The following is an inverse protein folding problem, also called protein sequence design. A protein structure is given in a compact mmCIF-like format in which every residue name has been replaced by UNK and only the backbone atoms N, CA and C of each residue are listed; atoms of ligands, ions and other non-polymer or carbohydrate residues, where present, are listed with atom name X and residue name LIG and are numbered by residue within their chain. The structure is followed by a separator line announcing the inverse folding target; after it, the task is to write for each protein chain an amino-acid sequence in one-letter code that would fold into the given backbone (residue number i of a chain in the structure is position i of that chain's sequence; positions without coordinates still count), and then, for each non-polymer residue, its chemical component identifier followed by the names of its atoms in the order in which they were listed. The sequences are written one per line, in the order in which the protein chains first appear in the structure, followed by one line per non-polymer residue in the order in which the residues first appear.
data_IF_823196601422
#
_entry.id   IF_823196601422
#
_cell.length_a   1.000
_cell.length_b   1.000
_cell.length_c   1.000
_cell.angle_alpha   90.00
_cell.angle_beta   90.00
_cell.angle_gamma   90.00
#
_symmetry.space_group_name_H-M   'P 1'
#
loop_
_entity.id
_entity.type
_entity.pdbx_description
1 polymer ?
#
# COMPACT_ATOMS: atom_id res chain seq x y z
N UNK A 1 23.42 -8.31 -24.85
CA UNK A 1 22.13 -8.50 -24.93
C UNK A 1 21.55 -9.14 -23.37
N UNK A 2 22.32 -9.60 -22.92
CA UNK A 2 22.12 -10.48 -21.66
C UNK A 2 21.93 -9.87 -20.45
N UNK A 3 22.31 -8.95 -20.11
CA UNK A 3 22.07 -8.57 -18.74
C UNK A 3 20.66 -7.98 -18.50
N UNK A 4 20.07 -6.77 -19.49
CA UNK A 4 18.65 -6.86 -19.39
C UNK A 4 17.47 -7.86 -19.03
N UNK A 5 17.58 -8.71 -20.22
CA UNK A 5 16.70 -10.16 -19.44
C UNK A 5 16.76 -10.73 -18.02
N UNK A 6 18.08 -10.93 -17.29
CA UNK A 6 18.59 -11.73 -16.34
C UNK A 6 17.60 -10.23 -15.17
N UNK A 7 17.73 -8.67 -15.25
CA UNK A 7 17.52 -7.59 -14.51
C UNK A 7 16.05 -7.68 -14.29
N UNK A 8 15.35 -8.08 -15.67
CA UNK A 8 13.74 -7.90 -15.80
C UNK A 8 13.04 -8.91 -15.27
N UNK A 9 13.80 -10.67 -15.46
CA UNK A 9 13.12 -11.81 -14.28
C UNK A 9 13.44 -11.72 -12.62
N UNK A 10 14.38 -10.81 -12.98
CA UNK A 10 15.21 -11.09 -11.00
C UNK A 10 13.57 -9.84 -10.28
N UNK A 11 13.21 -9.04 -11.22
CA UNK A 11 12.17 -7.58 -10.86
C UNK A 11 11.15 -8.69 -10.36
N UNK A 12 10.83 -9.54 -11.55
CA UNK A 12 9.42 -10.02 -11.57
C UNK A 12 9.63 -11.23 -10.37
N UNK A 13 10.56 -11.92 -10.23
CA UNK A 13 10.83 -12.70 -9.21
C UNK A 13 10.63 -11.74 -7.87
N UNK A 14 11.10 -10.69 -7.52
CA UNK A 14 10.83 -10.16 -6.04
C UNK A 14 9.92 -9.76 -6.38
N UNK A 15 8.83 -9.15 -7.51
CA UNK A 15 7.17 -9.04 -7.41
C UNK A 15 6.60 -9.64 -6.97
N UNK A 16 6.31 -10.96 -7.47
CA UNK A 16 6.01 -12.19 -6.83
C UNK A 16 6.11 -12.71 -5.45
N UNK A 17 7.77 -12.27 -5.18
CA UNK A 17 7.80 -13.31 -3.59
C UNK A 17 6.87 -11.69 -2.75
N UNK A 18 7.55 -10.59 -2.65
CA UNK A 18 6.34 -9.67 -2.31
C UNK A 18 5.23 -9.31 -2.08
N UNK A 19 4.93 -10.20 -3.03
CA UNK A 19 3.36 -10.47 -3.50
C UNK A 19 2.90 -11.52 -2.20
N UNK A 20 3.12 -12.71 -1.67
CA UNK A 20 3.18 -13.77 -1.58
C UNK A 20 3.38 -13.32 -0.18
N UNK A 21 4.55 -12.41 0.73
CA UNK A 21 4.53 -12.01 1.84
C UNK A 21 3.39 -11.28 2.16
N UNK A 22 2.76 -10.81 1.94
CA UNK A 22 1.87 -10.02 1.88
C UNK A 22 0.62 -10.52 2.91
N UNK A 23 -0.12 -10.69 4.48
CA UNK A 23 -1.47 -11.50 4.41
C UNK A 23 -2.37 -11.31 3.51
N UNK A 24 -3.69 -11.80 3.40
CA UNK A 24 -4.87 -11.63 2.37
C UNK A 24 -5.91 -11.78 3.62
N UNK A 25 -5.93 -12.22 4.69
CA UNK A 25 -6.85 -12.00 5.45
C UNK A 25 -6.97 -11.13 6.48
N UNK A 26 -8.01 -10.56 7.07
CA UNK A 26 -8.03 -9.82 8.21
C UNK A 26 -7.02 -10.57 9.49
N UNK A 27 -7.34 -11.82 9.55
CA UNK A 27 -7.05 -12.95 10.55
C UNK A 27 -5.47 -12.61 10.73
N UNK A 28 -4.70 -12.93 9.37
CA UNK A 28 -3.10 -13.42 9.07
C UNK A 28 -2.77 -11.74 9.28
N UNK A 29 -3.45 -10.71 9.33
CA UNK A 29 -2.90 -9.39 9.33
C UNK A 29 -2.50 -8.83 10.78
N UNK A 30 -1.23 -9.17 11.05
CA UNK A 30 -0.81 -9.16 12.08
C UNK A 30 -0.84 -7.02 12.42
N UNK A 31 -0.87 -6.98 13.74
CA UNK A 31 -0.70 -5.58 14.48
C UNK A 31 -2.29 -4.44 14.29
N UNK A 32 -2.08 -3.23 14.32
CA UNK A 32 -2.77 -2.19 13.78
C UNK A 32 -4.74 -2.68 14.72
N UNK A 33 -4.55 -3.18 15.56
CA UNK A 33 -5.80 -4.27 16.51
C UNK A 33 -7.18 -3.19 16.23
N UNK A 34 -6.96 -2.11 16.87
CA UNK A 34 -8.21 -1.62 16.62
C UNK A 34 -8.66 -0.98 14.93
N UNK A 35 -7.89 -0.98 14.14
CA UNK A 35 -8.22 -0.89 12.78
C UNK A 35 -9.15 -2.09 12.04
N UNK A 36 -8.55 -2.95 12.78
CA UNK A 36 -8.59 -4.36 12.29
C UNK A 36 -10.07 -4.95 12.70
N UNK A 37 -10.56 -4.20 13.73
CA UNK A 37 -12.04 -4.68 15.06
C UNK A 37 -12.40 -3.32 14.11
N UNK A 38 -12.34 -2.37 13.60
CA UNK A 38 -13.23 -1.86 13.28
C UNK A 38 -13.67 -2.58 11.46
N UNK A 39 -12.89 -2.73 10.46
CA UNK A 39 -12.97 -3.05 9.49
C UNK A 39 -13.86 -4.17 9.30
N UNK A 40 -13.51 -5.27 10.44
CA UNK A 40 -14.06 -6.42 10.08
C UNK A 40 -15.73 -6.15 10.78
N UNK A 41 -15.88 -5.18 11.85
CA UNK A 41 -17.33 -4.83 11.85
C UNK A 41 -18.39 -3.95 10.33
N UNK A 42 -17.60 -3.16 9.68
CA UNK A 42 -17.62 -2.22 8.66
C UNK A 42 -18.05 -3.70 7.57
N UNK A 43 -16.89 -4.37 6.96
CA UNK A 43 -17.09 -5.33 6.15
C UNK A 43 -18.00 -6.18 6.16
N UNK A 44 -18.36 -6.85 7.28
CA UNK A 44 -19.80 -7.63 7.73
C UNK A 44 -20.98 -7.02 7.59
N UNK A 45 -21.05 -5.79 8.19
CA UNK A 45 -22.22 -4.97 7.70
C UNK A 45 -22.66 -4.42 6.44
N UNK A 46 -21.66 -4.19 5.34
CA UNK A 46 -22.04 -4.39 4.37
C UNK A 46 -21.74 -5.16 3.57
N UNK A 47 -21.41 -6.52 3.72
CA UNK A 47 -21.57 -7.88 3.01
C UNK A 47 -23.21 -8.39 3.83
N UNK A 48 -23.95 -8.00 4.68
CA UNK A 48 -24.99 -8.28 5.15
C UNK A 48 -26.18 -7.54 4.61
N UNK A 49 -26.37 -6.12 4.27
CA UNK A 49 -26.84 -5.49 3.54
C UNK A 49 -26.58 -5.44 2.13
N UNK A 50 -25.64 -6.58 1.48
CA UNK A 50 -25.32 -6.49 -0.24
C UNK A 50 -25.36 -5.21 -0.69
N UNK A 51 -24.01 -4.81 -0.16
CA UNK A 51 -23.50 -3.36 -0.47
C UNK A 51 -22.60 -3.38 -0.60
N UNK A 52 -21.63 -1.92 -1.30
CA UNK A 52 -20.62 -1.52 -1.29
C UNK A 52 -19.94 -0.93 0.48
N UNK A 53 -18.58 -0.86 0.69
CA UNK A 53 -18.32 -0.75 1.84
C UNK A 53 -17.81 0.78 1.64
N UNK A 54 -18.22 1.78 2.66
CA UNK A 54 -18.24 2.92 2.58
C UNK A 54 -16.96 3.59 2.92
N UNK A 55 -16.63 4.57 1.52
CA UNK A 55 -14.98 4.82 1.22
C UNK A 55 -13.92 5.03 2.45
N UNK A 56 -12.91 4.45 2.43
CA UNK A 56 -12.29 4.21 3.42
C UNK A 56 -10.76 4.95 2.72
N UNK A 57 -10.00 6.05 4.30
CA UNK A 57 -8.76 6.45 4.82
C UNK A 57 -7.83 6.03 4.66
N UNK A 58 -6.56 5.66 4.37
CA UNK A 58 -5.70 5.26 5.09
C UNK A 58 -4.48 6.16 5.40
N UNK A 59 -4.01 6.65 6.49
CA UNK A 59 -3.01 7.96 6.62
C UNK A 59 -2.15 7.51 7.31
N UNK A 60 -0.65 7.75 7.22
CA UNK A 60 0.56 7.30 8.04
C UNK A 60 1.97 7.23 7.72
N UNK A 61 3.02 6.96 7.97
CA UNK A 61 4.23 6.88 7.51
C UNK A 61 4.34 5.91 6.67
N UNK A 62 5.59 6.03 5.39
CA UNK A 62 5.14 4.77 4.29
C UNK A 62 5.84 3.28 5.12
N UNK A 63 5.31 2.33 4.52
CA UNK A 63 5.57 1.14 4.23
C UNK A 63 4.82 0.43 6.08
N UNK A 64 4.14 1.06 6.47
CA UNK A 64 2.67 0.16 7.82
C UNK A 64 1.90 -0.32 7.22
N UNK A 65 1.76 -0.78 5.67
CA UNK A 65 0.80 -1.57 5.14
C UNK A 65 -0.59 -0.73 4.55
N UNK A 66 -0.77 0.38 4.09
CA UNK A 66 -2.10 0.82 3.59
C UNK A 66 -2.75 0.21 2.78
N UNK A 67 -1.24 -0.20 1.23
CA UNK A 67 -1.83 -0.80 0.28
C UNK A 67 -2.30 -2.48 0.76
N UNK A 68 -1.67 -2.77 1.39
CA UNK A 68 -1.85 -4.10 2.10
C UNK A 68 -3.48 -4.48 2.53
N UNK A 69 -3.86 -3.32 3.57
CA UNK A 69 -5.40 -3.36 3.90
C UNK A 69 -6.55 -2.91 3.05
N UNK A 70 -6.03 -2.28 2.16
CA UNK A 70 -6.73 -2.38 0.57
C UNK A 70 -7.38 -3.82 0.28
N UNK A 71 -5.61 -4.44 -0.55
CA UNK A 71 -6.46 -5.68 -0.57
C UNK A 71 -6.96 -6.88 0.04
N UNK A 72 -6.92 -6.84 1.52
CA UNK A 72 -7.58 -7.59 2.38
C UNK A 72 -8.80 -7.13 2.34
N UNK A 73 -9.20 -5.70 2.13
CA UNK A 73 -10.70 -4.80 2.56
C UNK A 73 -11.50 -5.92 1.00
N UNK A 74 -10.65 -5.81 0.09
CA UNK A 74 -11.68 -6.20 -1.45
C UNK A 74 -11.57 -7.78 -1.41
N UNK A 75 -10.65 -8.69 -1.20
CA UNK A 75 -10.23 -10.20 -0.84
C UNK A 75 -11.16 -10.36 0.25
N UNK A 76 -12.08 -9.31 1.54
CA UNK A 76 -12.82 -10.10 2.13
C UNK A 76 -14.33 -9.80 1.82
N UNK A 77 -14.22 -8.90 1.04
CA UNK A 77 -15.51 -8.71 0.58
C UNK A 77 -15.96 -9.25 -1.01
N UNK A 78 -14.68 -10.12 -1.54
CA UNK A 78 -15.21 -10.83 -2.65
C UNK A 78 -15.04 -9.51 -3.96
N UNK A 79 -14.38 -9.01 -3.91
CA UNK A 79 -14.67 -7.61 -5.65
C UNK A 79 -12.80 -7.73 -5.76
N UNK A 80 -13.16 -7.24 -6.87
CA UNK A 80 -11.41 -6.57 -7.86
C UNK A 80 -11.02 -5.21 -7.00
N UNK A 81 -10.10 -5.22 -6.86
CA UNK A 81 -9.16 -4.04 -7.17
C UNK A 81 -8.34 -3.66 -8.07
N UNK A 82 -8.67 -2.42 -8.36
CA UNK A 82 -8.62 -1.72 -9.43
C UNK A 82 -7.40 -0.83 -8.29
N UNK A 83 -5.87 -0.58 -8.96
CA UNK A 83 -4.72 -0.05 -8.00
C UNK A 83 -4.54 1.15 -9.29
N UNK A 84 -4.85 2.50 -8.70
CA UNK A 84 -3.62 3.25 -9.12
C UNK A 84 -3.32 4.34 -8.45
N UNK A 85 -2.26 5.55 -8.62
CA UNK A 85 -2.09 6.41 -7.36
C UNK A 85 -2.29 7.97 -7.69
N UNK A 86 -1.83 8.87 -7.01
CA UNK A 86 -2.34 10.50 -7.08
C UNK A 86 -1.31 10.81 -8.48
N UNK A 87 0.23 10.42 -8.15
CA UNK A 87 0.85 11.24 -9.33
C UNK A 87 0.32 10.53 -10.60
N UNK A 88 0.00 9.30 -10.71
CA UNK A 88 -0.53 8.74 -11.85
C UNK A 88 -2.09 9.31 -13.24
N UNK A 89 -2.77 10.53 -12.30
CA UNK A 89 -3.51 10.94 -12.88
C UNK A 89 -3.59 11.85 -13.41
N UNK A 90 -3.20 12.76 -14.45
CA UNK A 90 -3.14 14.13 -14.26
C UNK A 90 -3.72 14.58 -15.18
N UNK A 91 -5.08 13.97 -15.58
CA UNK A 91 -6.43 14.76 -16.05
C UNK A 91 -7.28 14.52 -15.89
N UNK A 92 -8.66 14.96 -15.76
CA UNK A 92 -10.12 14.51 -15.21
C UNK A 92 -10.49 13.34 -16.16
N UNK A 93 -10.25 13.12 -16.88
CA UNK A 93 -11.34 12.36 -17.83
C UNK A 93 -10.12 10.67 -17.89
N UNK A 94 -8.75 11.23 -17.17
CA UNK A 94 -8.32 9.42 -16.80
C UNK A 94 -9.30 9.14 -15.46
N UNK A 95 -9.17 9.88 -14.72
CA UNK A 95 -10.24 9.59 -13.06
C UNK A 95 -11.62 8.91 -13.93
N UNK A 96 -11.93 9.68 -14.73
CA UNK A 96 -13.46 9.12 -15.50
C UNK A 96 -13.29 8.01 -16.11
N UNK A 97 -12.57 8.00 -16.62
CA UNK A 97 -12.12 5.98 -17.69
C UNK A 97 -11.70 5.22 -16.22
N UNK A 98 -11.13 5.52 -15.47
CA UNK A 98 -10.64 4.72 -14.44
C UNK A 98 -11.97 4.22 -13.80
N UNK A 99 -13.34 5.51 -13.36
CA UNK A 99 -14.18 5.14 -12.66
C UNK A 99 -15.45 4.40 -13.56
N UNK A 100 -15.94 4.69 -14.84
CA UNK A 100 -16.82 4.28 -15.30
C UNK A 100 -16.07 2.54 -15.63
N UNK A 101 -15.21 2.32 -16.05
CA UNK A 101 -14.67 0.93 -16.26
C UNK A 101 -14.48 0.38 -14.68
N UNK A 102 -15.42 0.63 -13.85
CA UNK A 102 -15.59 -0.33 -12.32
C UNK A 102 -16.62 -0.81 -12.66
N UNK A 103 -16.94 -2.03 -12.18
CA UNK A 103 -17.97 -2.95 -11.70
C UNK A 103 -18.75 -2.70 -10.45
N UNK A 104 -19.92 -3.35 -10.21
CA UNK A 104 -20.46 -3.35 -9.10
C UNK A 104 -19.66 -3.60 -8.05
N UNK A 105 -19.61 -2.77 -6.20
CA UNK A 105 -18.87 -3.66 -5.65
C UNK A 105 -17.73 -3.39 -5.41
N UNK A 106 -16.84 -3.01 -7.21
CA UNK A 106 -15.08 -2.60 -7.09
C UNK A 106 -14.80 -1.64 -6.29
N UNK A 107 -13.02 -2.31 -5.81
CA UNK A 107 -13.00 -1.32 -5.15
C UNK A 107 -11.74 -0.58 -5.66
N UNK A 108 -11.45 0.87 -5.44
CA UNK A 108 -10.82 1.38 -6.34
C UNK A 108 -9.75 1.90 -5.14
N UNK A 109 -7.87 1.52 -5.26
CA UNK A 109 -7.33 1.84 -4.40
C UNK A 109 -6.37 2.84 -4.95
N UNK A 110 -6.11 4.21 -4.26
CA UNK A 110 -5.50 5.73 -4.89
C UNK A 110 -4.53 5.77 -3.59
N UNK A 111 -3.20 5.20 -4.15
CA UNK A 111 -1.98 5.62 -3.10
C UNK A 111 -1.66 6.92 -3.72
N UNK A 112 -0.96 7.49 -2.59
CA UNK A 112 -0.78 9.19 -2.44
C UNK A 112 -1.60 10.08 -2.78
N UNK A 113 -3.10 9.76 -2.55
CA UNK A 113 -3.75 10.34 -2.76
C UNK A 113 -3.46 12.25 -2.98
N UNK A 114 -3.33 12.60 -2.04
CA UNK A 114 -3.23 14.10 -1.37
C UNK A 114 -2.08 14.69 -3.04
N UNK A 115 -1.78 13.52 -3.87
CA UNK A 115 -1.10 14.31 -5.45
C UNK A 115 -1.56 14.37 -6.27
N UNK A 116 -2.97 14.44 -6.10
CA UNK A 116 -4.33 14.61 -7.17
C UNK A 116 -4.30 15.47 -7.34
N UNK A 117 -4.51 16.26 -8.87
CA UNK A 117 -4.56 17.76 -8.86
C UNK A 117 -5.89 18.23 -8.72
N UNK A 118 -6.44 19.73 -8.23
CA UNK A 118 -7.98 19.78 -8.10
C UNK A 118 -8.80 19.55 -8.90
N UNK A 119 -8.54 19.71 -10.32
CA UNK A 119 -9.47 19.16 -11.21
C UNK A 119 -10.20 18.11 -11.38
N UNK A 120 -8.77 16.53 -10.98
CA UNK A 120 -8.79 15.19 -10.69
C UNK A 120 -9.60 14.97 -9.58
N UNK A 121 -9.77 15.44 -8.42
CA UNK A 121 -10.34 15.52 -7.41
C UNK A 121 -12.50 16.38 -7.58
N UNK A 122 -12.18 17.25 -8.20
CA UNK A 122 -13.54 17.46 -8.33
C UNK A 122 -14.50 17.37 -9.21
N UNK A 123 -13.85 15.39 -10.05
CA UNK A 123 -14.48 14.46 -10.34
C UNK A 123 -14.53 13.15 -9.54
N UNK A 124 -13.96 13.07 -8.38
CA UNK A 124 -14.22 12.34 -7.45
C UNK A 124 -15.27 12.98 -6.62
N UNK A 125 -15.99 14.04 -6.38
CA UNK A 125 -16.84 14.72 -5.29
C UNK A 125 -17.81 13.88 -5.19
N UNK A 126 -18.92 14.03 -6.91
CA UNK A 126 -19.97 13.11 -7.38
C UNK A 126 -19.45 12.27 -7.38
N UNK A 127 -18.55 11.55 -7.78
CA UNK A 127 -18.15 10.15 -8.39
C UNK A 127 -19.07 9.64 -6.49
N UNK A 128 -17.80 9.46 -5.17
CA UNK A 128 -18.13 9.16 -4.05
C UNK A 128 -19.61 9.50 -3.18
N UNK A 129 -20.05 11.09 -3.17
CA UNK A 129 -21.52 10.89 -2.94
C UNK A 129 -22.95 10.35 -3.53
N UNK A 130 -22.56 10.62 -5.45
CA UNK A 130 -23.96 10.32 -5.68
C UNK A 130 -23.75 8.99 -6.87
N UNK A 131 -22.44 8.52 -7.09
CA UNK A 131 -21.73 7.30 -7.49
C UNK A 131 -22.24 7.89 -9.32
N UNK A 132 -21.64 9.13 -9.53
CA UNK A 132 -22.17 9.61 -10.76
C UNK A 132 -21.02 10.81 -11.35
N UNK A 133 -20.63 10.57 -12.56
CA UNK A 133 -20.17 11.88 -13.15
C UNK A 133 -20.76 12.89 -13.98
N UNK A 134 -19.99 13.72 -14.20
CA UNK A 134 -20.30 14.77 -15.02
C UNK A 134 -19.30 15.23 -16.18
N UNK A 135 -19.35 14.60 -17.32
CA UNK A 135 -18.70 14.96 -18.52
C UNK A 135 -19.16 16.01 -19.32
N UNK A 136 -18.33 16.98 -19.68
CA UNK A 136 -18.26 18.05 -21.03
C UNK A 136 -17.99 17.37 -22.42
N UNK A 137 -19.48 17.55 -22.77
CA UNK A 137 -19.38 17.08 -24.83
C UNK A 137 -19.53 18.36 -25.14
N UNK A 138 -18.53 18.33 -26.10
CA UNK A 138 -19.01 19.51 -27.24
C UNK A 138 -17.55 21.03 -26.81
N UNK A 139 -17.77 21.77 -27.41
CA UNK A 139 -17.09 22.81 -27.05
C UNK A 139 -17.65 24.21 -27.51
N UNK A 140 -17.38 25.39 -26.51
CA UNK A 140 -18.20 26.72 -26.69
C UNK A 140 -19.38 26.69 -26.34
N UNK A 141 -20.21 27.25 -26.60
CA UNK A 141 -21.58 27.98 -26.90
C UNK A 141 -22.07 26.29 -26.92
N UNK A 142 -22.32 25.43 -27.34
CA UNK A 142 -22.29 24.25 -27.67
C UNK A 142 -22.11 22.94 -27.10
N UNK A 143 -21.56 23.30 -25.81
CA UNK A 143 -20.85 22.16 -24.61
C UNK A 143 -22.04 21.86 -23.76
N UNK A 144 -22.24 20.60 -23.42
CA UNK A 144 -23.54 20.09 -23.00
C UNK A 144 -22.85 19.37 -21.54
N UNK A 145 -23.26 19.34 -20.22
CA UNK A 145 -22.85 18.67 -19.29
C UNK A 145 -23.82 16.98 -19.75
N UNK A 146 -23.09 15.47 -19.47
CA UNK A 146 -23.74 15.04 -19.48
C UNK A 146 -23.47 14.11 -18.52
N UNK A 147 -24.40 13.67 -17.16
CA UNK A 147 -24.50 12.85 -16.32
C UNK A 147 -24.44 11.74 -16.16
N UNK A 148 -23.34 10.79 -16.27
CA UNK A 148 -22.95 9.42 -16.46
C UNK A 148 -23.05 8.50 -15.01
N UNK A 149 -24.06 7.30 -14.74
CA UNK A 149 -23.94 6.76 -13.49
C UNK A 149 -22.86 6.11 -13.74
N UNK A 150 -22.76 5.55 -12.69
CA UNK A 150 -21.35 4.76 -11.80
C UNK A 150 -21.99 3.59 -10.99
N UNK A 151 -21.20 2.19 -11.61
CA UNK A 151 -21.67 1.43 -10.55
C UNK A 151 -21.35 1.76 -9.08
N UNK A 152 -22.12 1.01 -7.55
CA UNK A 152 -21.21 1.53 -6.32
C UNK A 152 -20.18 0.42 -5.97
N UNK A 153 -19.16 1.50 -5.66
CA UNK A 153 -17.89 1.35 -5.70
C UNK A 153 -17.23 1.36 -4.22
N UNK A 154 -15.90 1.39 -3.93
CA UNK A 154 -15.39 1.57 -2.46
C UNK A 154 -14.20 2.04 -2.71
N UNK A 155 -14.24 3.21 -2.38
CA UNK A 155 -12.43 4.33 -2.68
C UNK A 155 -11.79 4.14 -1.42
N UNK A 156 -10.69 3.33 -1.76
CA UNK A 156 -9.89 3.36 -0.59
C UNK A 156 -8.60 4.49 -1.00
N UNK A 157 -8.53 5.08 -0.26
CA UNK A 157 -7.22 6.32 -0.72
C UNK A 157 -6.23 6.09 0.40
N UNK A 158 -4.84 6.25 0.06
CA UNK A 158 -4.01 5.97 0.57
C UNK A 158 -2.98 7.38 0.79
N UNK A 159 -2.56 7.81 1.82
CA UNK A 159 -1.41 8.75 1.88
C UNK A 159 -0.60 8.79 2.99
N UNK A 160 0.46 9.29 2.53
CA UNK A 160 1.65 9.59 3.67
C UNK A 160 1.31 10.89 4.49
N UNK A 161 0.41 12.08 4.05
CA UNK A 161 0.56 13.74 4.23
C UNK A 161 -1.29 13.38 4.09
N UNK A 162 -1.45 13.26 5.46
CA UNK A 162 -3.17 13.16 5.74
C UNK A 162 -3.56 15.13 5.26
N UNK A 163 -2.40 16.03 6.57
CA UNK A 163 -2.73 17.70 6.10
C UNK A 163 -2.73 17.82 5.23
N UNK A 164 -2.38 17.30 4.04
CA UNK A 164 -2.26 18.19 2.45
C UNK A 164 -3.35 17.47 1.83
N UNK A 165 -4.62 16.91 2.19
CA UNK A 165 -5.36 16.76 1.36
C UNK A 165 -6.35 17.83 1.82
N UNK A 166 -6.91 17.81 0.66
CA UNK A 166 -8.35 19.08 0.63
C UNK A 166 -9.39 18.64 1.75
N UNK A 167 -10.03 19.52 2.29
CA UNK A 167 -11.21 19.45 3.22
C UNK A 167 -12.43 18.19 2.45
N UNK A 168 -12.62 18.89 1.13
CA UNK A 168 -13.91 19.01 0.48
C UNK A 168 -13.19 17.35 0.13
N UNK A 169 -12.75 16.77 -0.14
CA UNK A 169 -11.65 15.23 -0.46
C UNK A 169 -12.08 14.23 0.33
N UNK A 170 -11.09 15.07 2.02
CA UNK A 170 -11.70 14.09 2.85
C UNK A 170 -12.69 14.15 3.52
N UNK A 171 -13.44 14.78 3.50
CA UNK A 171 -14.85 14.64 4.56
C UNK A 171 -15.96 13.66 3.55
N UNK A 172 -15.43 13.05 2.17
CA UNK A 172 -16.33 12.44 1.76
C UNK A 172 -15.72 11.08 2.53
N UNK A 173 -14.48 10.56 3.22
CA UNK A 173 -14.32 9.25 3.72
C UNK A 173 -15.13 9.07 5.00
N UNK A 174 -16.30 7.80 4.86
CA UNK A 174 -17.13 7.39 5.89
C UNK A 174 -15.79 6.63 7.16
N UNK A 175 -14.70 6.49 6.51
CA UNK A 175 -14.01 5.71 7.62
C UNK A 175 -12.61 6.59 7.21
N UNK A 176 -11.95 6.46 8.30
CA UNK A 176 -10.51 7.02 8.30
C UNK A 176 -9.64 6.58 9.71
N UNK A 177 -8.44 5.90 9.29
CA UNK A 177 -7.47 5.01 9.99
C UNK A 177 -5.82 6.02 9.93
N UNK A 178 -5.80 5.78 11.25
CA UNK A 178 -4.50 6.28 11.57
C UNK A 178 -3.90 4.92 11.64
N UNK A 179 -2.67 4.50 10.33
CA UNK A 179 -1.73 3.73 10.52
C UNK A 179 -0.70 4.10 11.60
N UNK A 180 -0.09 3.42 12.81
CA UNK A 180 0.65 3.72 13.77
C UNK A 180 1.99 2.44 13.38
N UNK A 181 3.19 3.08 13.87
CA UNK A 181 4.56 2.21 13.77
C UNK A 181 4.12 0.86 14.86
N UNK A 182 4.74 -0.64 14.23
CA UNK A 182 4.75 -1.61 14.80
C UNK A 182 5.30 -1.36 15.97
N UNK A 183 5.33 -2.49 17.47
CA UNK A 183 6.27 -2.77 18.21
C UNK A 183 7.07 -4.14 17.91
N UNK A 184 7.99 -4.14 18.51
CA UNK A 184 9.66 -5.09 17.95
C UNK A 184 8.45 -6.31 18.26
N UNK A 185 7.85 -6.73 19.02
CA UNK A 185 6.83 -8.26 19.27
C UNK A 185 6.30 -8.11 18.05
N UNK A 186 5.30 -7.19 17.57
CA UNK A 186 4.28 -7.40 16.53
C UNK A 186 5.41 -7.20 15.16
N UNK A 187 6.68 -6.98 14.89
CA UNK A 187 7.47 -7.27 13.69
C UNK A 187 8.01 -8.24 13.87
N UNK A 188 8.75 -8.77 15.11
CA UNK A 188 8.90 -10.07 15.50
C UNK A 188 8.23 -11.74 14.95
N UNK A 189 6.99 -11.29 14.89
CA UNK A 189 5.71 -12.11 14.04
C UNK A 189 5.84 -11.77 12.88
N UNK A 190 5.86 -10.95 12.25
CA UNK A 190 5.75 -10.43 10.83
C UNK A 190 7.19 -11.14 10.38
N UNK A 191 8.18 -10.94 11.00
CA UNK A 191 9.53 -11.75 10.52
C UNK A 191 9.58 -13.14 10.29
N UNK A 192 8.64 -13.69 11.29
CA UNK A 192 8.77 -15.43 11.96
C UNK A 192 8.14 -16.04 10.61
N UNK A 193 6.62 -15.43 10.32
CA UNK A 193 5.86 -15.57 9.45
C UNK A 193 6.13 -15.18 8.07
N UNK A 194 7.19 -14.39 7.74
CA UNK A 194 7.85 -14.28 6.32
C UNK A 194 8.75 -15.60 6.31
N UNK A 195 9.94 -15.71 7.40
CA UNK A 195 10.73 -16.60 7.27
C UNK A 195 10.19 -18.03 6.49
N UNK A 196 9.37 -18.26 7.61
CA UNK A 196 8.41 -19.60 6.42
C UNK A 196 8.00 -19.41 5.24
N UNK A 197 7.53 -18.71 5.14
CA UNK A 197 7.22 -18.48 3.40
C UNK A 197 8.29 -18.15 2.35
N UNK A 198 9.25 -17.70 3.17
CA UNK A 198 11.19 -17.59 2.34
C UNK A 198 11.64 -18.91 2.47
N UNK A 199 11.02 -19.91 3.39
CA UNK A 199 12.32 -21.42 3.54
C UNK A 199 13.01 -20.87 4.38
N UNK A 200 13.29 -19.76 5.38
CA UNK A 200 14.36 -19.46 5.97
C UNK A 200 14.72 -19.84 7.09
N UNK A 201 15.54 -20.67 7.88
CA UNK A 201 15.04 -20.32 9.51
C UNK A 201 15.61 -19.46 10.17
N UNK A 202 15.28 -19.32 11.06
CA UNK A 202 15.70 -18.03 11.97
C UNK A 202 15.35 -18.18 13.27
N UNK A 203 16.08 -17.88 14.44
CA UNK A 203 15.77 -18.25 15.70
C UNK A 203 14.88 -17.22 16.09
N UNK A 204 14.69 -16.92 17.49
CA UNK A 204 13.79 -15.89 18.88
C UNK A 204 14.62 -14.90 18.37
N UNK A 205 15.79 -14.74 18.68
CA UNK A 205 16.89 -13.71 18.96
C UNK A 205 16.82 -12.91 17.50
N UNK A 206 17.48 -13.78 16.49
CA UNK A 206 17.25 -13.40 15.22
C UNK A 206 16.48 -12.46 15.13
N UNK A 207 14.84 -12.76 15.17
CA UNK A 207 14.28 -12.07 14.39
C UNK A 207 13.63 -10.64 15.43
N UNK A 208 14.11 -10.99 16.62
CA UNK A 208 14.42 -9.46 17.60
C UNK A 208 15.31 -8.89 17.19
N UNK A 209 15.76 -9.13 17.03
CA UNK A 209 17.12 -8.34 16.59
C UNK A 209 16.78 -7.48 14.67
N UNK A 210 16.34 -8.27 14.50
CA UNK A 210 15.52 -7.61 12.91
C UNK A 210 14.61 -6.78 13.22
N UNK A 211 13.74 -7.05 13.95
CA UNK A 211 12.60 -6.49 14.42
C UNK A 211 12.98 -5.19 15.34
N UNK A 212 14.02 -4.59 15.90
CA UNK A 212 14.48 -3.25 16.39
C UNK A 212 14.87 -2.56 15.15
N UNK A 213 15.43 -3.37 14.21
CA UNK A 213 16.34 -2.55 12.87
C UNK A 213 15.32 -2.11 12.13
N UNK A 214 13.76 -2.54 11.97
CA UNK A 214 12.87 -2.36 11.15
C UNK A 214 11.95 -1.31 11.63
N UNK A 215 12.52 0.08 12.38
CA UNK A 215 11.95 1.26 12.63
C UNK A 215 10.30 1.13 12.70
N UNK A 216 9.75 -0.05 13.31
CA UNK A 216 8.37 -0.53 13.01
C UNK A 216 7.78 0.02 12.03
N UNK A 217 8.57 -0.70 11.02
CA UNK A 217 7.58 -1.22 9.68
C UNK A 217 7.99 -2.22 9.16
N UNK A 218 6.63 -3.09 9.12
CA UNK A 218 6.58 -4.40 7.98
C UNK A 218 7.50 -4.19 6.56
N UNK A 219 7.20 -3.17 5.86
CA UNK A 219 8.42 -3.29 4.46
C UNK A 219 9.82 -3.38 4.40
N UNK A 220 10.32 -2.83 6.14
CA UNK A 220 11.92 -2.61 6.32
C UNK A 220 12.07 -4.18 6.34
N UNK A 221 11.24 -4.60 7.87
CA UNK A 221 11.42 -5.99 8.49
C UNK A 221 11.66 -7.21 7.07
N UNK A 222 10.40 -7.11 6.11
CA UNK A 222 10.43 -7.84 5.12
C UNK A 222 12.12 -7.90 4.46
N UNK A 223 12.37 -6.32 3.73
CA UNK A 223 13.24 -6.37 2.94
C UNK A 223 14.86 -6.40 3.95
N UNK A 224 14.96 -6.38 5.14
CA UNK A 224 16.24 -6.94 6.71
C UNK A 224 16.26 -8.29 6.05
N UNK A 225 14.76 -9.14 6.27
CA UNK A 225 14.98 -10.35 5.97
C UNK A 225 15.84 -10.90 5.01
N UNK A 226 14.82 -10.38 3.77
CA UNK A 226 15.65 -10.81 2.39
C UNK A 226 17.15 -11.22 2.38
N UNK A 227 17.82 -9.66 2.85
CA UNK A 227 19.03 -9.90 2.71
C UNK A 227 19.90 -10.19 3.60
N UNK A 228 19.28 -10.50 5.22
CA UNK A 228 19.97 -11.30 6.00
C UNK A 228 20.27 -12.81 5.41
N UNK A 229 18.50 -13.28 4.61
CA UNK A 229 18.82 -14.33 4.31
C UNK A 229 19.88 -14.85 3.13
N UNK A 230 20.01 -13.73 2.29
CA UNK A 230 21.23 -14.13 0.77
C UNK A 230 22.47 -14.28 1.64
N UNK A 231 22.65 -13.15 3.03
CA UNK A 231 23.95 -13.87 2.95
C UNK A 231 24.15 -14.58 4.21
N UNK A 232 23.35 -15.10 4.88
CA UNK A 232 23.35 -16.27 5.70
C UNK A 232 23.72 -17.51 4.99
N UNK A 233 22.57 -18.21 3.36
CA UNK A 233 23.16 -18.72 2.58
C UNK A 233 24.51 -18.77 1.97
N UNK A 234 24.79 -17.67 1.54
CA UNK A 234 26.32 -17.62 1.05
C UNK A 234 27.48 -18.04 1.67
N UNK A 235 27.44 -17.27 2.96
CA UNK A 235 28.48 -17.60 3.91
C UNK A 235 28.41 -17.89 4.86
N UNK A 236 27.38 -18.89 5.24
CA UNK A 236 26.87 -20.01 6.56
C UNK A 236 26.01 -21.07 6.20
N UNK A 237 25.16 -21.86 7.11
CA UNK A 237 24.34 -22.76 6.56
C UNK A 237 23.12 -22.45 6.22
N UNK A 238 22.91 -20.97 6.22
CA UNK A 238 21.64 -20.88 5.36
C UNK A 238 20.50 -20.30 7.11
N UNK A 239 21.09 -20.59 8.41
CA UNK A 239 20.04 -20.14 9.50
C UNK A 239 20.30 -18.67 9.70
N UNK A 240 19.56 -18.30 9.89
CA UNK A 240 19.87 -16.42 10.70
C UNK A 240 19.61 -16.73 12.36
N UNK A 241 20.89 -16.82 12.50
CA UNK A 241 21.45 -16.31 14.51
C UNK A 241 20.96 -14.48 14.84
N UNK A 242 21.23 -14.46 16.16
CA UNK A 242 21.32 -13.37 16.75
C UNK A 242 22.81 -13.04 16.07
N UNK A 243 23.97 -13.78 15.93
CA UNK A 243 24.93 -13.39 15.92
C UNK A 243 25.39 -12.78 14.21
N UNK A 244 24.55 -13.91 13.31
CA UNK A 244 24.56 -13.47 11.58
C UNK A 244 23.58 -12.40 11.44
N UNK A 245 22.82 -11.75 12.28
CA UNK A 245 21.47 -10.80 12.06
C UNK A 245 22.75 -9.38 12.31
N UNK A 246 23.43 -9.62 13.57
CA UNK A 246 24.23 -8.46 14.51
C UNK A 246 25.55 -7.83 13.14
N UNK A 247 26.31 -9.54 12.85
CA UNK A 247 27.51 -9.33 11.93
C UNK A 247 27.26 -8.44 10.70
N UNK A 248 26.16 -8.49 9.94
CA UNK A 248 26.21 -8.28 8.97
C UNK A 248 25.75 -6.42 8.62
N UNK A 249 25.06 -6.27 10.34
CA UNK A 249 24.60 -4.82 10.83
C UNK A 249 26.03 -3.94 11.87
N UNK A 250 27.05 -4.37 12.05
CA UNK A 250 27.91 -3.40 12.36
C UNK A 250 27.87 -2.36 11.59
N UNK A 251 28.03 -1.12 12.42
CA UNK A 251 27.84 0.50 11.95
C UNK A 251 27.95 0.48 11.04
N UNK A 252 29.03 0.50 10.03
CA UNK A 252 29.23 0.76 9.03
C UNK A 252 28.45 -0.01 8.00
N UNK A 253 27.91 -0.51 7.64
CA UNK A 253 27.60 -1.86 6.85
C UNK A 253 25.78 -0.39 6.60
N UNK A 254 25.71 -0.59 7.93
CA UNK A 254 23.91 -0.01 7.74
C UNK A 254 23.77 1.48 7.59
N UNK A 255 25.07 2.13 7.89
CA UNK A 255 25.25 3.66 7.38
C UNK A 255 25.21 3.51 5.84
N UNK A 256 25.94 2.79 5.60
CA UNK A 256 26.17 2.62 3.92
C UNK A 256 24.18 2.14 3.58
N UNK A 257 24.09 1.45 3.66
CA UNK A 257 22.99 0.58 3.55
C UNK A 257 21.90 1.73 3.63
N UNK A 258 21.44 2.44 4.63
CA UNK A 258 20.62 3.04 5.13
C UNK A 258 20.92 4.77 4.11
N UNK A 259 21.76 5.14 4.34
CA UNK A 259 22.31 5.88 3.36
C UNK A 259 21.84 5.69 1.83
N UNK A 260 22.26 4.37 1.54
CA UNK A 260 21.94 4.43 -0.22
C UNK A 260 20.08 4.39 -0.44
N UNK A 261 19.26 3.88 0.54
CA UNK A 261 17.95 4.26 0.91
C UNK A 261 17.41 5.40 0.56
N UNK A 262 18.21 6.15 1.76
CA UNK A 262 17.93 7.59 1.71
C UNK A 262 18.08 8.49 0.84
N UNK A 263 18.95 8.10 -0.15
CA UNK A 263 19.58 8.73 -1.54
C UNK A 263 18.61 8.40 -2.52
N UNK A 264 17.84 7.26 -2.79
CA UNK A 264 17.22 6.41 -3.35
C UNK A 264 15.69 7.51 -3.40
N UNK A 265 15.36 7.65 -2.25
CA UNK A 265 14.05 8.75 -1.74
C UNK A 265 14.18 9.71 -2.14
N UNK A 266 15.33 10.77 -2.45
CA UNK A 266 16.12 12.22 -2.73
C UNK A 266 16.43 12.36 -4.07
N UNK A 267 15.56 11.19 -5.07
CA UNK A 267 15.96 12.11 -6.48
C UNK A 267 14.73 12.33 -7.11
N UNK A 268 14.71 13.94 -6.77
CA UNK A 268 13.62 14.95 -7.25
C UNK A 268 14.36 15.45 -7.84
N UNK A 269 14.06 15.58 -8.68
CA UNK A 269 15.10 16.64 -9.59
C UNK A 269 14.82 18.04 -9.73
N UNK A 270 15.80 18.88 -8.76
CA UNK A 270 16.06 20.27 -9.41
C UNK A 270 16.17 20.48 -10.37
N UNK A 271 15.64 20.58 -11.52
CA UNK A 271 15.75 21.33 -12.57
C UNK A 271 14.73 21.61 -13.42
N UNK A 272 14.09 22.95 -13.19
CA UNK A 272 13.74 24.09 -14.71
C UNK A 272 13.32 25.01 -13.77
N UNK A 273 14.31 26.01 -14.09
CA UNK A 273 14.00 27.33 -13.93
C UNK A 273 13.40 27.77 -15.67
#
# INVERSE_FOLDING_TARGET
MGNRMIETNLIEEDIKIEGSLRPQTLDDYIGQTKIKENLKVYIEAAKQRHDALDHVLFYGPPGLGKTTLAGIIANEMGVHMKVTSGPAIEKPGEMAAILNNLQEGDLLFVDEIHRLNRQVEEVLYPAMEDYAIDIMIGKGASARSIRLDLPHFTLVGATTRAGLLTAPLRDRFGVIHRLEFYSVEELKVIIQHSAVILGVKIDDEGAVELARRSRGTPRLANRILKRVRDFAQVKYDGAITKEIANYKFSKKSIERFLAKIASVQFIIPHKMK
#
